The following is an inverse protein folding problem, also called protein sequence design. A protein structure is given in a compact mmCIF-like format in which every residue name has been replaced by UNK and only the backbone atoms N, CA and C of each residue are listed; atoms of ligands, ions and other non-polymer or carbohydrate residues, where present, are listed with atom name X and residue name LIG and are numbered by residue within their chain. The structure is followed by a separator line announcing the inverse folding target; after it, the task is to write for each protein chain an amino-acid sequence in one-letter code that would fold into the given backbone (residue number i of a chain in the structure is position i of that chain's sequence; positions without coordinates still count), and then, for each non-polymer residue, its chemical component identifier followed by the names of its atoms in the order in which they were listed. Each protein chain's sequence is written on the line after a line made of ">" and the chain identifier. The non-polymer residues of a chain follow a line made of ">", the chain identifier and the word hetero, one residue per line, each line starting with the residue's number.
data_IF_073679626827
#
_entry.id   IF_073679626827
#
_cell.length_a   1.000
_cell.length_b   1.000
_cell.length_c   1.000
_cell.angle_alpha   90.00
_cell.angle_beta   90.00
_cell.angle_gamma   90.00
#
_symmetry.space_group_name_H-M   'P 1'
#
loop_
_entity.id
_entity.type
_entity.pdbx_description
1 polymer ?
#
# COMPACT_ATOMS: atom_id res chain seq x y z
N UNK A 1 10.52 -21.06 -1.93
CA UNK A 1 9.28 -20.71 -1.91
C UNK A 1 8.81 -19.49 -3.00
N UNK A 2 8.67 -19.30 -3.68
CA UNK A 2 8.12 -17.67 -4.80
C UNK A 2 6.64 -17.19 -3.94
N UNK A 3 6.47 -16.21 -3.65
CA UNK A 3 4.94 -15.65 -3.78
C UNK A 3 4.48 -15.63 -5.26
N UNK A 4 3.97 -15.63 -5.33
CA UNK A 4 3.09 -15.14 -7.03
C UNK A 4 1.79 -14.74 -6.77
N UNK A 5 1.50 -13.64 -7.26
CA UNK A 5 0.61 -12.96 -7.33
C UNK A 5 -0.65 -13.57 -8.24
N UNK A 6 -1.56 -13.77 -7.53
CA UNK A 6 -3.01 -14.32 -8.31
C UNK A 6 -3.94 -13.78 -9.29
N UNK A 7 -3.56 -12.57 -9.35
CA UNK A 7 -4.64 -11.33 -10.23
C UNK A 7 -4.09 -11.22 -11.51
N UNK A 8 -5.36 -11.36 -12.07
CA UNK A 8 -5.27 -11.61 -13.29
C UNK A 8 -4.67 -10.50 -14.63
N UNK A 9 -3.69 -11.41 -14.81
CA UNK A 9 -2.56 -10.30 -15.62
C UNK A 9 -1.30 -9.56 -14.97
N UNK A 10 -1.11 -9.56 -13.50
CA UNK A 10 -0.20 -9.22 -12.80
C UNK A 10 1.14 -9.86 -13.20
N UNK A 11 1.01 -11.18 -13.00
CA UNK A 11 2.58 -12.20 -13.21
C UNK A 11 3.59 -12.24 -12.13
N UNK A 12 3.44 -10.85 -11.19
CA UNK A 12 4.31 -10.33 -10.73
C UNK A 12 4.96 -11.87 -9.20
N UNK A 13 6.09 -11.98 -9.01
CA UNK A 13 6.58 -12.83 -7.70
C UNK A 13 7.48 -12.13 -6.89
N UNK A 14 7.62 -12.22 -5.73
CA UNK A 14 8.22 -11.72 -4.47
C UNK A 14 8.81 -13.34 -3.53
N UNK A 15 10.03 -12.87 -3.17
CA UNK A 15 10.81 -13.86 -2.57
C UNK A 15 10.04 -13.96 -1.15
N UNK A 16 9.64 -12.88 -0.91
CA UNK A 16 8.84 -12.70 0.67
C UNK A 16 7.18 -12.88 0.41
N UNK A 17 6.84 -13.75 1.51
CA UNK A 17 4.83 -13.25 1.23
C UNK A 17 4.60 -12.03 1.99
N UNK A 18 4.96 -11.46 2.84
CA UNK A 18 4.37 -9.70 3.16
C UNK A 18 4.64 -8.90 1.83
N UNK A 19 5.86 -8.99 0.97
CA UNK A 19 6.12 -8.30 -0.13
C UNK A 19 4.41 -8.86 -1.02
N UNK A 20 4.52 -10.11 -1.39
CA UNK A 20 3.22 -10.23 -2.16
C UNK A 20 1.61 -9.44 -1.18
N UNK A 21 2.13 -9.66 -0.07
CA UNK A 21 0.32 -9.21 0.74
C UNK A 21 0.97 -7.84 0.35
N UNK A 22 1.52 -6.80 0.56
CA UNK A 22 1.75 -5.70 0.39
C UNK A 22 1.35 -4.73 -1.02
N UNK A 23 1.85 -5.85 -2.14
CA UNK A 23 1.68 -5.39 -3.64
C UNK A 23 -0.14 -5.85 -3.92
N UNK A 24 -0.39 -6.67 -3.52
CA UNK A 24 -2.16 -7.62 -3.36
C UNK A 24 -2.49 -6.07 -2.99
N UNK A 25 -2.89 -5.83 -1.77
CA UNK A 25 -3.50 -4.68 -0.73
C UNK A 25 -3.31 -3.34 -1.69
N UNK A 26 -1.93 -2.62 -2.01
CA UNK A 26 -2.01 -1.49 -2.86
C UNK A 26 -2.07 -1.37 -4.35
N UNK A 27 -1.99 -2.67 -4.95
CA UNK A 27 -2.56 -2.16 -6.16
C UNK A 27 -3.84 -2.67 -7.03
N UNK A 28 -3.89 -4.17 -6.00
CA UNK A 28 -5.37 -4.79 -6.55
C UNK A 28 -6.56 -4.27 -5.60
N UNK A 29 -6.46 -3.96 -4.71
CA UNK A 29 -7.69 -4.20 -3.13
C UNK A 29 -8.17 -2.62 -3.49
N UNK A 30 -6.83 -1.77 -3.62
CA UNK A 30 -7.23 -0.66 -3.20
C UNK A 30 -7.16 0.02 -2.24
N UNK A 31 -7.07 -0.88 -1.37
CA UNK A 31 -7.22 -0.95 0.34
C UNK A 31 -6.24 0.24 0.73
N UNK A 32 -6.74 1.43 1.44
CA UNK A 32 -5.68 2.61 1.97
C UNK A 32 -6.24 2.87 2.87
N UNK A 33 -5.84 2.09 3.89
CA UNK A 33 -6.47 2.38 5.58
C UNK A 33 -5.84 3.17 6.31
N UNK A 34 -4.18 4.27 5.67
CA UNK A 34 -4.23 5.24 6.19
C UNK A 34 -4.54 6.31 6.28
N UNK A 35 -5.41 6.78 6.63
CA UNK A 35 -6.20 8.27 6.51
C UNK A 35 -4.66 9.48 6.78
N UNK A 36 -4.79 10.33 6.12
CA UNK A 36 -3.92 11.81 6.59
C UNK A 36 -5.38 12.18 7.88
N UNK A 37 -4.54 12.31 9.18
CA UNK A 37 -5.10 12.93 9.81
C UNK A 37 -5.19 14.32 9.89
N UNK A 38 -4.59 15.10 9.06
CA UNK A 38 -4.70 16.62 9.03
C UNK A 38 -6.14 17.23 8.94
N UNK A 39 -6.49 18.46 9.14
CA UNK A 39 -8.11 18.99 8.95
C UNK A 39 -7.95 19.27 7.65
N UNK A 40 -8.80 18.87 6.84
CA UNK A 40 -9.01 19.52 5.22
C UNK A 40 -8.53 18.83 4.63
N UNK A 41 -7.44 17.51 4.68
CA UNK A 41 -6.57 16.22 3.80
C UNK A 41 -7.10 15.20 3.50
N UNK A 42 -7.92 15.14 3.04
CA UNK A 42 -8.63 13.38 2.75
C UNK A 42 -7.60 12.57 2.16
N UNK A 43 -6.48 12.57 1.96
CA UNK A 43 -5.69 11.79 0.94
C UNK A 43 -5.30 10.34 2.25
N UNK A 44 -5.64 9.24 1.44
CA UNK A 44 -5.06 8.12 2.08
C UNK A 44 -4.08 7.35 1.66
N UNK A 45 -3.63 6.39 2.05
CA UNK A 45 -2.59 5.10 1.89
C UNK A 45 -2.49 3.91 2.31
N UNK A 46 -1.94 3.30 1.42
CA UNK A 46 -1.83 1.91 1.89
C UNK A 46 -0.52 1.28 2.42
N UNK A 47 0.07 1.91 2.70
CA UNK A 47 1.08 1.76 4.01
C UNK A 47 0.96 2.99 5.04
N UNK A 48 1.67 3.10 6.24
CA UNK A 48 2.24 3.70 7.33
C UNK A 48 3.18 4.77 7.02
N UNK A 49 4.33 3.70 6.60
CA UNK A 49 5.62 5.03 5.90
C UNK A 49 5.20 5.87 5.05
N UNK A 50 4.45 5.24 4.15
CA UNK A 50 3.98 6.56 2.97
C UNK A 50 3.32 7.80 3.64
N UNK A 51 2.12 7.19 4.38
CA UNK A 51 1.55 8.33 5.38
C UNK A 51 2.43 9.13 5.86
N UNK A 52 3.53 8.40 7.02
CA UNK A 52 4.35 9.33 7.76
C UNK A 52 5.17 10.26 6.88
N UNK A 53 5.87 10.29 5.76
CA UNK A 53 6.44 10.56 4.63
C UNK A 53 5.25 11.66 4.19
N UNK A 54 4.04 11.80 3.66
CA UNK A 54 2.99 12.27 3.43
C UNK A 54 2.98 13.45 5.00
N UNK A 55 2.95 13.44 5.62
CA UNK A 55 2.53 13.87 7.05
C UNK A 55 3.41 14.74 7.02
N UNK A 56 4.55 15.15 6.57
CA UNK A 56 5.74 15.87 6.92
C UNK A 56 5.45 17.27 5.92
N UNK A 57 4.53 17.14 4.87
CA UNK A 57 3.99 18.23 4.02
C UNK A 57 3.04 19.03 4.77
N UNK A 58 2.85 18.76 5.70
CA UNK A 58 2.02 19.62 6.67
C UNK A 58 2.34 19.81 8.24
N UNK A 59 3.47 20.14 8.18
CA UNK A 59 4.56 20.52 9.18
C UNK A 59 4.48 21.85 8.76
#
# INVERSE_FOLDING_TARGET
>A
RRYVCTAPGCGKCFVRGEHLKRHVRSLHMQDKPHVCPHPGCNKSFSRRDNLGQHARVHL
#
